data_IF_210463461342
#
_entry.id   IF_210463461342
#
_cell.length_a   1.000
_cell.length_b   1.000
_cell.length_c   1.000
_cell.angle_alpha   90.00
_cell.angle_beta   90.00
_cell.angle_gamma   90.00
#
_symmetry.space_group_name_H-M   'P 1'
#
loop_
_entity.id
_entity.type
_entity.pdbx_description
1 polymer ?
#
# COMPACT_ATOMS: atom_id res chain seq x y z
N UNK A 1 -5.53 -30.51 26.83
CA UNK A 1 -6.33 -30.41 25.95
C UNK A 1 -7.30 -28.79 26.14
N UNK A 2 -6.98 -27.54 25.70
CA UNK A 2 -7.40 -26.38 26.09
C UNK A 2 -8.12 -25.95 25.11
N UNK A 3 -9.54 -25.71 25.37
CA UNK A 3 -10.22 -25.05 24.39
C UNK A 3 -9.81 -23.77 23.63
N UNK A 4 -9.97 -23.62 22.47
CA UNK A 4 -9.39 -22.64 22.18
C UNK A 4 -10.88 -21.83 21.76
N UNK A 5 -11.26 -20.98 23.08
CA UNK A 5 -12.47 -20.40 22.91
C UNK A 5 -12.36 -18.84 21.78
N UNK A 6 -13.27 -18.89 20.89
CA UNK A 6 -13.37 -17.73 19.88
C UNK A 6 -12.47 -16.68 20.09
N UNK A 7 -11.85 -16.76 18.92
CA UNK A 7 -11.11 -15.60 18.98
C UNK A 7 -10.76 -14.56 18.21
N UNK A 8 -10.94 -13.33 18.91
CA UNK A 8 -10.77 -11.85 18.35
C UNK A 8 -9.16 -11.64 18.09
N UNK A 9 -8.89 -11.81 17.09
CA UNK A 9 -7.61 -11.93 16.84
C UNK A 9 -6.37 -10.84 17.76
N UNK A 10 -5.19 -11.57 18.48
CA UNK A 10 -4.55 -10.84 19.43
C UNK A 10 -3.57 -9.94 19.31
N UNK A 11 -4.18 -8.54 19.62
CA UNK A 11 -3.37 -7.40 19.74
C UNK A 11 -2.01 -7.43 19.70
N UNK A 12 -1.16 -7.64 18.54
CA UNK A 12 0.78 -7.54 18.53
C UNK A 12 1.32 -6.39 19.09
N UNK A 13 0.54 -5.27 18.11
CA UNK A 13 1.15 -4.16 18.54
C UNK A 13 0.13 -3.17 18.48
N UNK A 14 0.38 -2.18 19.89
CA UNK A 14 -0.50 -1.03 20.07
C UNK A 14 -0.09 0.52 19.73
N UNK A 15 -0.44 1.25 18.92
CA UNK A 15 0.08 2.59 19.12
C UNK A 15 -1.02 3.45 19.45
N UNK A 16 -0.71 3.85 20.43
CA UNK A 16 -2.30 5.39 21.07
C UNK A 16 -1.42 6.93 21.10
N UNK A 17 -2.35 7.56 20.29
CA UNK A 17 -1.59 8.42 20.20
C UNK A 17 -0.35 8.83 20.06
N UNK A 18 0.14 8.44 19.10
CA UNK A 18 1.56 9.10 18.60
C UNK A 18 1.67 10.04 18.04
N UNK A 19 2.50 11.26 18.31
CA UNK A 19 2.65 12.17 17.59
C UNK A 19 4.37 12.28 17.67
N UNK A 20 4.99 13.19 16.73
CA UNK A 20 6.34 13.30 16.55
C UNK A 20 6.54 14.90 15.86
N UNK A 21 7.41 15.26 16.35
CA UNK A 21 7.85 16.54 16.03
C UNK A 21 9.47 16.68 16.22
N UNK A 22 9.48 17.54 15.26
CA UNK A 22 11.37 17.90 15.10
C UNK A 22 11.49 19.73 14.93
N UNK A 23 11.79 19.92 15.49
CA UNK A 23 11.72 21.93 15.72
C UNK A 23 10.03 21.91 15.73
N UNK A 24 10.33 22.75 14.58
CA UNK A 24 8.08 23.20 14.63
C UNK A 24 7.62 22.03 13.43
N UNK A 25 8.54 21.34 12.91
CA UNK A 25 8.04 20.38 11.87
C UNK A 25 7.17 19.31 12.38
N UNK A 26 5.76 18.75 12.52
CA UNK A 26 5.23 17.87 12.61
C UNK A 26 5.33 16.47 11.96
N UNK A 27 5.48 15.43 12.18
CA UNK A 27 5.91 14.42 11.09
C UNK A 27 5.34 13.26 11.50
N UNK A 28 4.65 13.17 13.15
CA UNK A 28 3.26 12.72 13.36
C UNK A 28 2.30 13.15 14.08
N UNK A 29 1.36 12.95 13.63
CA UNK A 29 -0.13 13.63 14.55
C UNK A 29 -0.84 12.75 14.31
N UNK A 30 -1.04 12.31 15.83
CA UNK A 30 -2.13 12.30 16.88
C UNK A 30 -2.44 10.47 15.84
N UNK A 31 -1.79 9.95 15.34
CA UNK A 31 -1.40 7.99 14.91
C UNK A 31 -2.15 7.37 16.44
N UNK A 32 -2.91 6.61 16.01
CA UNK A 32 -3.65 5.53 16.85
C UNK A 32 -4.09 4.00 15.86
N UNK A 33 -2.96 3.09 15.93
CA UNK A 33 -3.88 1.45 15.53
C UNK A 33 -3.73 0.56 16.40
N UNK A 34 -3.88 -0.68 15.53
CA UNK A 34 -3.77 -2.02 16.23
C UNK A 34 -3.42 -2.82 15.56
N UNK A 35 -1.88 -3.81 15.25
CA UNK A 35 -1.83 -4.79 14.83
C UNK A 35 -1.56 -6.12 15.47
N UNK A 36 -2.40 -7.10 14.26
CA UNK A 36 -3.12 -8.31 15.17
C UNK A 36 -1.23 -9.07 15.02
N UNK A 37 -1.24 -10.34 15.67
CA UNK A 37 -0.17 -11.50 15.63
C UNK A 37 -0.44 -11.99 14.25
N UNK A 38 1.05 -12.34 13.70
CA UNK A 38 1.39 -12.38 12.25
C UNK A 38 0.60 -11.88 11.06
N UNK A 39 0.33 -10.87 11.27
CA UNK A 39 -0.34 -9.92 10.57
C UNK A 39 0.78 -9.23 9.60
N UNK A 40 0.34 -8.98 8.43
CA UNK A 40 1.27 -7.97 7.45
C UNK A 40 0.52 -6.80 6.87
N UNK A 41 1.20 -5.73 7.45
CA UNK A 41 0.56 -4.48 7.15
C UNK A 41 1.93 -3.49 6.93
N UNK A 42 0.92 -2.73 5.65
CA UNK A 42 1.63 -1.75 4.82
C UNK A 42 1.13 -0.43 4.91
N UNK A 43 2.78 0.34 5.39
CA UNK A 43 2.00 2.00 5.83
C UNK A 43 2.73 2.34 4.38
N UNK A 44 1.52 3.13 3.57
CA UNK A 44 1.50 3.56 2.29
C UNK A 44 1.27 5.03 2.17
N UNK A 45 1.79 5.92 1.62
CA UNK A 45 1.57 7.23 1.26
C UNK A 45 2.20 7.74 0.91
N UNK A 46 2.41 9.12 0.17
CA UNK A 46 3.34 10.17 -0.39
C UNK A 46 5.23 10.15 0.12
N UNK A 47 5.87 10.82 -0.61
CA UNK A 47 7.35 10.95 0.65
C UNK A 47 7.05 12.10 1.56
N UNK A 48 7.83 11.84 2.52
CA UNK A 48 7.74 12.68 3.23
C UNK A 48 6.37 12.49 4.40
N UNK A 49 5.18 11.98 4.31
CA UNK A 49 4.07 11.92 5.04
C UNK A 49 4.17 11.27 6.72
N UNK A 50 6.07 10.82 6.55
CA UNK A 50 6.02 10.03 8.51
C UNK A 50 5.84 8.76 8.35
N UNK A 51 5.80 7.96 7.12
CA UNK A 51 6.25 6.28 7.50
C UNK A 51 7.09 5.75 7.73
N UNK A 52 8.24 6.57 7.12
CA UNK A 52 9.90 5.81 8.26
C UNK A 52 9.86 6.45 9.11
N UNK A 53 9.48 7.66 9.56
CA UNK A 53 9.30 8.26 11.17
C UNK A 53 8.85 7.05 11.80
N UNK A 54 7.40 7.12 11.48
CA UNK A 54 7.11 5.93 12.54
C UNK A 54 7.74 4.69 12.87
N UNK A 55 7.84 3.88 11.77
CA UNK A 55 8.76 2.50 11.42
C UNK A 55 9.90 3.06 12.92
N UNK A 56 10.32 3.43 12.80
CA UNK A 56 11.68 3.98 13.66
C UNK A 56 11.27 4.55 15.05
N UNK A 57 10.06 5.36 15.42
CA UNK A 57 9.41 5.24 16.65
C UNK A 57 9.33 3.70 17.01
N UNK A 58 8.82 2.68 16.42
CA UNK A 58 8.21 1.45 16.81
C UNK A 58 9.32 0.46 16.92
N UNK A 59 10.85 0.79 16.01
CA UNK A 59 12.30 0.34 16.64
C UNK A 59 12.76 0.91 17.29
N UNK A 60 12.51 1.84 18.03
CA UNK A 60 13.15 2.87 19.17
C UNK A 60 14.09 3.88 18.32
N UNK A 61 14.50 3.58 17.31
CA UNK A 61 15.38 4.27 16.84
C UNK A 61 15.45 5.78 16.90
N UNK A 62 13.82 6.28 16.61
CA UNK A 62 13.10 7.59 17.28
C UNK A 62 12.74 7.36 18.28
N UNK A 63 12.33 8.30 19.25
CA UNK A 63 11.50 8.58 20.40
C UNK A 63 10.33 9.26 20.01
N UNK A 64 9.03 8.78 19.88
CA UNK A 64 7.74 9.65 19.60
C UNK A 64 7.85 11.19 21.15
N UNK A 65 7.09 12.16 20.44
CA UNK A 65 6.99 13.26 21.05
C UNK A 65 6.14 13.21 22.25
N UNK A 66 5.18 12.28 21.43
CA UNK A 66 3.76 11.94 22.29
C UNK A 66 2.88 10.47 22.59
N UNK A 67 2.35 10.34 23.30
CA UNK A 67 1.76 8.90 22.85
C UNK A 67 2.24 7.41 23.37
N UNK A 68 2.06 6.59 23.27
CA UNK A 68 2.64 5.24 23.85
C UNK A 68 2.68 3.72 22.91
N UNK A 69 3.28 2.99 22.77
CA UNK A 69 3.87 2.14 21.87
C UNK A 69 3.83 0.83 22.82
N UNK A 70 2.93 0.13 22.46
CA UNK A 70 2.98 -1.19 23.28
C UNK A 70 3.49 -2.63 22.33
N UNK A 71 3.96 -3.61 23.00
CA UNK A 71 4.28 -4.77 22.16
C UNK A 71 3.46 -5.98 22.79
N UNK A 72 2.54 -7.10 22.37
CA UNK A 72 2.42 -8.17 23.87
C UNK A 72 2.08 -7.27 24.48
N UNK A 73 1.02 -6.31 25.17
CA UNK A 73 0.89 -5.87 25.92
C UNK A 73 2.24 -4.61 27.24
N UNK A 74 2.93 -4.99 26.48
CA UNK A 74 4.66 -4.38 27.31
C UNK A 74 4.51 -2.90 26.44
N UNK A 75 4.27 -2.14 27.68
CA UNK A 75 4.67 -1.03 26.94
C UNK A 75 6.83 -0.41 26.84
N UNK A 76 6.49 -0.28 25.50
CA UNK A 76 8.13 -0.35 24.52
C UNK A 76 8.34 1.29 24.64
N UNK A 77 7.68 1.97 24.61
CA UNK A 77 7.76 3.32 24.77
C UNK A 77 8.69 4.21 23.94
N UNK A 78 9.38 3.92 25.37
CA UNK A 78 10.62 4.95 26.06
C UNK A 78 11.99 4.33 25.93
N UNK A 79 12.15 2.19 25.67
CA UNK A 79 12.55 1.28 25.46
C UNK A 79 14.02 1.88 24.16
N UNK A 80 14.95 1.55 24.47
CA UNK A 80 15.72 1.17 22.90
C UNK A 80 16.01 0.22 22.82
N UNK A 81 16.34 0.26 21.14
CA UNK A 81 16.25 -0.51 20.22
C UNK A 81 16.65 -2.29 20.46
N UNK A 82 17.92 -2.40 21.45
CA UNK A 82 18.77 -3.11 22.09
C UNK A 82 17.36 -4.18 23.12
N UNK A 83 16.45 -3.46 23.55
CA UNK A 83 15.51 -4.01 24.66
C UNK A 83 13.85 -4.40 23.80
N UNK A 84 14.05 -4.14 22.45
CA UNK A 84 13.05 -4.63 21.89
C UNK A 84 13.20 -5.27 21.41
N UNK A 85 12.13 -6.42 20.67
CA UNK A 85 11.91 -7.87 20.10
C UNK A 85 11.51 -6.87 18.69
N UNK A 86 12.51 -6.81 17.58
CA UNK A 86 12.38 -6.64 15.99
C UNK A 86 13.69 -7.02 15.07
N UNK A 87 13.19 -7.32 13.88
CA UNK A 87 14.45 -7.27 13.09
C UNK A 87 13.87 -6.33 11.89
N UNK A 88 15.15 -5.80 11.38
CA UNK A 88 14.57 -4.78 10.41
C UNK A 88 15.13 -4.82 9.26
N UNK A 89 14.92 -4.51 8.20
CA UNK A 89 15.18 -4.48 6.88
C UNK A 89 15.62 -2.92 6.59
N UNK A 90 16.59 -2.14 6.44
CA UNK A 90 16.63 -0.39 5.78
C UNK A 90 15.97 -1.01 3.93
N UNK A 91 16.49 0.27 3.47
CA UNK A 91 16.36 0.63 2.26
C UNK A 91 17.50 0.52 1.44
N UNK A 92 18.53 0.50 2.09
CA UNK A 92 19.85 0.50 1.32
C UNK A 92 20.53 -0.99 2.01
N UNK A 93 20.01 -1.98 2.68
CA UNK A 93 19.60 -3.08 3.36
C UNK A 93 20.81 -3.45 4.42
N UNK A 94 21.87 -2.09 4.59
CA UNK A 94 22.83 -2.33 5.44
C UNK A 94 23.75 -2.93 5.77
N UNK A 95 24.05 -3.59 5.16
CA UNK A 95 24.78 -4.75 4.97
C UNK A 95 26.07 -4.25 5.54
N UNK A 96 27.07 -5.61 5.85
CA UNK A 96 28.08 -5.30 6.49
C UNK A 96 29.07 -5.32 5.26
N UNK A 97 29.98 -4.81 4.69
CA UNK A 97 30.57 -4.84 3.45
C UNK A 97 31.61 -6.00 3.71
N UNK A 98 32.30 -5.71 4.49
CA UNK A 98 33.69 -6.25 5.20
C UNK A 98 33.47 -8.13 5.60
N UNK A 99 32.24 -8.17 5.94
CA UNK A 99 31.54 -9.77 6.39
C UNK A 99 31.36 -10.47 4.86
N UNK A 100 31.72 -11.57 4.97
CA UNK A 100 30.47 -12.38 4.18
C UNK A 100 28.79 -12.81 4.16
N UNK A 101 28.08 -13.13 3.63
CA UNK A 101 26.76 -13.75 3.70
C UNK A 101 26.53 -14.12 4.54
N UNK A 102 27.58 -15.33 4.97
CA UNK A 102 27.42 -16.18 6.31
C UNK A 102 27.51 -15.50 7.52
N UNK A 103 28.13 -14.61 7.64
CA UNK A 103 29.12 -13.70 8.77
C UNK A 103 27.79 -12.22 9.35
N UNK A 104 27.23 -11.77 7.77
CA UNK A 104 26.30 -10.62 7.95
C UNK A 104 24.86 -11.90 8.89
N UNK A 105 24.86 -12.95 8.01
CA UNK A 105 23.46 -13.84 8.98
C UNK A 105 23.98 -13.89 10.61
N UNK A 106 25.02 -14.50 10.28
CA UNK A 106 25.15 -14.88 11.94
C UNK A 106 25.76 -13.70 13.07
N UNK A 107 25.58 -12.77 12.47
CA UNK A 107 25.87 -11.23 13.27
C UNK A 107 24.62 -10.94 14.66
N UNK A 108 23.74 -11.02 14.58
CA UNK A 108 22.76 -11.57 15.50
C UNK A 108 23.02 -12.26 16.61
N UNK A 109 23.05 -13.42 16.01
CA UNK A 109 22.79 -14.84 17.02
C UNK A 109 24.81 -14.65 18.03
N UNK A 110 25.63 -14.13 17.06
CA UNK A 110 26.98 -14.25 17.93
C UNK A 110 27.06 -13.12 18.95
N UNK A 111 26.31 -11.94 18.94
CA UNK A 111 26.02 -11.14 19.44
C UNK A 111 24.96 -11.61 20.66
N UNK A 112 23.97 -12.34 20.62
CA UNK A 112 23.14 -13.41 21.37
C UNK A 112 24.53 -14.33 22.45
N UNK A 113 25.64 -14.36 21.81
CA UNK A 113 26.08 -15.19 22.45
C UNK A 113 25.89 -17.07 22.34
N UNK A 114 24.95 -16.86 21.24
CA UNK A 114 24.32 -18.81 21.69
C UNK A 114 25.76 -19.34 20.45
N UNK A 115 25.21 -20.90 20.92
CA UNK A 115 26.27 -21.97 20.61
C UNK A 115 26.83 -22.15 19.07
N UNK A 116 28.30 -22.11 18.96
CA UNK A 116 28.23 -22.40 17.13
C UNK A 116 27.80 -23.18 16.70
N UNK A 117 27.19 -24.04 17.45
CA UNK A 117 26.83 -25.46 16.23
C UNK A 117 25.73 -25.18 15.87
N UNK A 118 24.70 -24.27 16.66
CA UNK A 118 23.29 -23.53 17.11
C UNK A 118 23.43 -22.53 15.82
N UNK A 119 24.10 -21.61 15.82
CA UNK A 119 24.43 -20.30 14.49
C UNK A 119 25.01 -20.80 13.54
N UNK A 120 25.30 -22.19 12.79
CA UNK A 120 25.99 -22.71 11.96
C UNK A 120 24.41 -23.54 11.48
N UNK A 121 24.09 -24.26 12.02
CA UNK A 121 22.75 -24.52 11.87
C UNK A 121 21.35 -23.98 11.28
N UNK A 122 21.42 -22.90 11.85
CA UNK A 122 19.92 -22.06 12.04
C UNK A 122 20.86 -20.95 10.38
N UNK A 123 22.04 -20.52 10.56
CA UNK A 123 22.63 -19.79 9.27
C UNK A 123 22.33 -20.20 7.90
N UNK A 124 22.30 -21.93 8.32
CA UNK A 124 22.48 -22.76 7.10
C UNK A 124 21.12 -22.97 6.45
N UNK A 125 19.92 -23.04 7.66
CA UNK A 125 18.60 -23.41 7.39
C UNK A 125 18.35 -22.12 6.52
N UNK A 126 18.58 -21.14 7.14
CA UNK A 126 17.94 -19.34 6.67
C UNK A 126 18.34 -19.13 4.99
N UNK A 127 19.92 -19.56 4.95
CA UNK A 127 20.25 -19.43 3.48
C UNK A 127 19.50 -20.37 2.19
N UNK A 128 19.43 -21.34 2.66
CA UNK A 128 18.67 -22.58 2.25
C UNK A 128 17.45 -21.70 2.07
N UNK A 129 16.62 -21.20 2.82
CA UNK A 129 15.70 -20.80 2.65
C UNK A 129 15.34 -19.93 1.69
N UNK A 130 16.06 -19.17 1.07
CA UNK A 130 16.44 -18.10 0.13
C UNK A 130 17.26 -18.29 -0.59
N UNK A 131 17.54 -19.39 -1.53
CA UNK A 131 18.46 -20.02 -2.11
C UNK A 131 19.68 -19.51 -2.60
N UNK A 132 20.30 -18.89 -1.36
CA UNK A 132 22.10 -18.55 -1.01
C UNK A 132 22.67 -19.24 -0.66
N UNK A 133 22.59 -20.23 -0.48
CA UNK A 133 23.60 -22.28 -0.24
C UNK A 133 24.64 -21.47 -0.72
N UNK A 134 24.79 -21.27 -2.03
CA UNK A 134 25.99 -21.60 -2.98
C UNK A 134 27.05 -20.06 -2.54
N UNK A 135 26.09 -19.13 -2.25
CA UNK A 135 26.62 -17.85 -2.09
C UNK A 135 27.42 -17.42 -0.55
N UNK A 136 26.89 -18.49 0.13
CA UNK A 136 27.59 -17.93 1.67
C UNK A 136 28.90 -17.60 2.45
N UNK A 137 29.63 -17.98 1.01
CA UNK A 137 31.06 -17.60 1.04
C UNK A 137 30.98 -15.41 0.66
N UNK A 138 30.75 -15.26 -0.61
CA UNK A 138 30.41 -14.12 -0.96
C UNK A 138 30.58 -12.54 0.12
N UNK A 139 30.72 -12.18 -0.54
CA UNK A 139 30.82 -10.32 0.08
C UNK A 139 29.71 -9.65 -0.48
N UNK A 140 29.06 -9.03 0.11
CA UNK A 140 27.78 -7.91 -0.49
C UNK A 140 27.89 -7.39 -1.79
N UNK A 141 29.81 -6.79 -1.65
CA UNK A 141 30.13 -6.38 -3.30
C UNK A 141 29.72 -7.31 -4.46
N UNK A 142 29.89 -9.04 -4.24
CA UNK A 142 29.62 -9.83 -5.28
C UNK A 142 28.41 -10.32 -5.49
N UNK A 143 27.23 -9.51 -4.87
CA UNK A 143 25.74 -9.94 -4.81
C UNK A 143 25.12 -9.19 -5.69
N UNK A 144 24.02 -9.38 -6.82
CA UNK A 144 23.25 -8.66 -6.88
C UNK A 144 22.21 -8.21 -6.29
N UNK A 145 21.42 -6.66 -6.50
CA UNK A 145 20.60 -6.15 -5.21
C UNK A 145 19.58 -7.15 -5.02
N UNK A 146 18.72 -8.04 -5.43
CA UNK A 146 18.17 -8.76 -5.17
C UNK A 146 18.95 -9.86 -3.87
N UNK A 147 19.94 -10.12 -4.45
CA UNK A 147 20.47 -11.46 -3.36
C UNK A 147 21.09 -10.79 -2.07
N UNK A 148 21.24 -8.91 -2.21
CA UNK A 148 21.52 -8.06 -0.91
C UNK A 148 20.26 -8.20 -0.22
N UNK A 149 19.35 -7.85 -0.59
CA UNK A 149 17.89 -7.76 -0.15
C UNK A 149 17.82 -9.27 0.32
N UNK A 150 17.78 -10.55 -0.17
CA UNK A 150 17.41 -11.79 0.41
C UNK A 150 18.54 -11.79 1.43
N UNK A 151 19.56 -11.25 1.77
CA UNK A 151 20.40 -11.71 2.83
C UNK A 151 20.04 -10.52 4.06
N UNK A 152 20.21 -9.03 3.84
CA UNK A 152 19.35 -8.35 4.52
C UNK A 152 18.06 -8.74 5.26
N UNK A 153 17.20 -9.24 4.44
CA UNK A 153 15.95 -10.20 5.45
C UNK A 153 16.06 -11.03 6.09
N UNK A 154 16.90 -12.43 5.78
CA UNK A 154 17.14 -13.31 6.53
C UNK A 154 17.94 -13.10 8.12
N UNK A 155 19.50 -12.21 7.51
CA UNK A 155 19.61 -11.54 8.64
C UNK A 155 18.87 -10.57 9.87
N UNK A 156 17.85 -10.47 9.47
CA UNK A 156 17.04 -9.46 10.41
C UNK A 156 15.80 -10.87 10.97
N UNK A 157 15.77 -12.05 10.39
CA UNK A 157 15.61 -12.94 10.58
C UNK A 157 15.81 -14.22 11.65
N UNK A 158 17.53 -13.90 11.49
CA UNK A 158 18.11 -15.00 12.28
C UNK A 158 17.83 -15.15 13.44
N UNK A 159 17.60 -14.01 14.58
CA UNK A 159 17.47 -13.82 15.93
C UNK A 159 15.78 -13.97 16.08
N UNK A 160 15.30 -14.73 14.86
CA UNK A 160 13.87 -14.98 15.58
C UNK A 160 13.08 -13.73 16.13
N UNK A 161 12.98 -12.75 15.42
CA UNK A 161 12.27 -11.67 15.97
C UNK A 161 10.60 -11.48 15.93
N UNK A 162 10.09 -11.21 17.03
CA UNK A 162 8.47 -11.42 16.82
C UNK A 162 7.70 -10.08 16.02
N UNK A 163 8.45 -9.16 15.34
CA UNK A 163 8.35 -8.11 14.82
C UNK A 163 9.63 -8.37 13.35
N UNK A 164 8.71 -8.08 12.33
CA UNK A 164 9.44 -7.81 11.33
C UNK A 164 9.26 -6.36 10.61
N UNK A 165 10.40 -5.54 10.36
CA UNK A 165 9.95 -4.25 10.20
C UNK A 165 11.00 -3.72 8.89
N UNK A 166 10.25 -3.69 7.64
CA UNK A 166 10.75 -3.55 6.36
C UNK A 166 10.38 -2.00 5.99
N UNK A 167 11.31 -1.46 5.60
CA UNK A 167 11.55 0.16 5.18
C UNK A 167 12.08 0.36 3.73
N UNK A 168 11.18 0.35 3.00
CA UNK A 168 11.65 0.25 1.71
C UNK A 168 12.19 -0.80 0.92
N UNK A 169 11.56 -2.07 1.45
CA UNK A 169 12.51 -2.82 1.01
C UNK A 169 12.86 -3.52 -0.66
N UNK A 170 12.17 -3.20 -1.16
CA UNK A 170 12.24 -3.37 -2.99
C UNK A 170 12.62 -2.14 -3.79
N UNK A 171 12.68 -0.88 -3.21
CA UNK A 171 12.65 0.59 -3.70
C UNK A 171 14.06 0.74 -5.03
N UNK A 172 14.83 0.07 -4.69
CA UNK A 172 16.45 -0.19 -5.12
C UNK A 172 16.18 -1.29 -6.45
N UNK A 173 15.34 -1.86 -6.53
CA UNK A 173 14.80 -2.66 -7.72
C UNK A 173 14.24 -2.96 -9.13
N UNK A 174 14.52 -3.59 -10.03
CA UNK A 174 13.78 -3.30 -11.41
C UNK A 174 12.84 -4.14 -11.13
N UNK A 175 11.54 -4.07 -12.20
CA UNK A 175 10.45 -4.31 -11.90
C UNK A 175 9.77 -5.64 -12.22
N UNK A 176 11.11 -6.68 -12.80
CA UNK A 176 10.87 -8.41 -12.93
C UNK A 176 11.24 -8.67 -11.69
N UNK A 177 12.47 -8.60 -10.95
CA UNK A 177 12.90 -9.03 -9.86
C UNK A 177 12.59 -8.61 -8.30
N UNK A 178 11.53 -7.67 -8.68
CA UNK A 178 10.60 -6.73 -7.60
C UNK A 178 9.68 -7.65 -7.52
N UNK A 179 8.72 -8.11 -8.20
CA UNK A 179 7.46 -9.15 -8.46
C UNK A 179 7.68 -10.07 -7.84
N UNK A 180 8.58 -11.42 -8.19
CA UNK A 180 9.64 -11.82 -7.95
C UNK A 180 9.74 -12.08 -6.44
N UNK A 181 10.18 -10.93 -5.83
CA UNK A 181 10.65 -10.81 -4.41
C UNK A 181 9.54 -10.46 -3.36
N UNK A 182 8.87 -9.70 -4.16
CA UNK A 182 7.38 -9.75 -2.88
C UNK A 182 6.48 -10.65 -2.81
N UNK A 183 6.68 -12.16 -3.82
CA UNK A 183 6.13 -13.17 -3.32
C UNK A 183 6.80 -13.93 -2.74
N UNK A 184 7.76 -13.77 -2.67
CA UNK A 184 8.90 -14.38 -1.88
C UNK A 184 8.89 -14.23 -0.03
N UNK A 185 8.88 -12.95 -0.38
CA UNK A 185 8.65 -12.16 0.82
C UNK A 185 7.64 -12.43 2.37
N UNK A 186 6.14 -12.84 0.88
CA UNK A 186 5.05 -12.70 1.40
C UNK A 186 4.94 -14.35 1.82
N UNK A 187 5.63 -14.98 0.81
CA UNK A 187 5.70 -16.64 1.29
C UNK A 187 5.67 -17.15 2.92
N UNK A 188 7.47 -16.29 2.46
CA UNK A 188 8.11 -16.67 3.90
C UNK A 188 7.78 -16.08 5.20
N UNK A 189 6.99 -14.68 5.21
CA UNK A 189 6.23 -14.61 6.24
C UNK A 189 4.94 -15.14 6.57
N UNK A 190 4.26 -15.55 5.91
CA UNK A 190 3.31 -16.97 6.10
C UNK A 190 3.72 -18.00 6.67
N UNK A 191 4.65 -18.27 6.45
CA UNK A 191 5.56 -19.42 6.55
C UNK A 191 6.20 -19.59 7.85
N UNK A 192 6.65 -18.57 8.73
CA UNK A 192 6.88 -17.50 9.99
C UNK A 192 6.20 -17.83 10.42
N UNK A 193 5.02 -17.16 10.04
CA UNK A 193 4.33 -16.32 11.14
C UNK A 193 4.51 -14.97 11.72
N UNK A 194 5.72 -14.64 11.42
CA UNK A 194 6.01 -13.24 11.94
C UNK A 194 5.21 -11.91 11.43
N UNK A 195 4.89 -11.10 12.58
CA UNK A 195 4.33 -10.35 12.19
C UNK A 195 5.16 -9.08 11.47
N UNK A 196 4.87 -8.49 10.35
CA UNK A 196 5.32 -7.86 9.65
C UNK A 196 5.14 -6.37 9.43
N UNK A 197 5.57 -5.30 9.86
CA UNK A 197 5.59 -4.34 9.51
C UNK A 197 5.91 -3.79 8.03
N UNK A 198 5.51 -3.01 6.73
CA UNK A 198 6.44 -2.31 5.25
C UNK A 198 5.98 -0.87 5.36
N UNK A 199 7.22 -0.45 4.83
CA UNK A 199 6.74 0.87 4.37
C UNK A 199 7.36 0.80 3.16
N UNK A 200 6.01 1.25 2.61
CA UNK A 200 6.34 1.66 0.62
C UNK A 200 5.45 2.80 0.08
N UNK A 201 5.87 3.45 -0.83
CA UNK A 201 5.20 4.13 -1.66
C UNK A 201 4.75 3.77 -2.99
N UNK A 202 4.76 2.04 -2.90
CA UNK A 202 4.42 1.37 -4.00
C UNK A 202 3.26 0.99 -3.79
N UNK A 203 2.10 1.34 -4.74
CA UNK A 203 0.55 0.92 -4.41
C UNK A 203 0.30 -0.72 -4.77
N UNK A 204 1.21 -1.16 -5.90
CA UNK A 204 1.24 -2.67 -6.10
C UNK A 204 1.96 -3.08 -4.86
N UNK A 205 3.06 -2.77 -4.29
CA UNK A 205 3.70 -3.60 -3.11
C UNK A 205 2.35 -3.50 -2.04
N UNK A 206 2.02 -2.75 -2.05
CA UNK A 206 1.05 -2.63 -0.24
C UNK A 206 -0.52 -3.74 -0.98
N UNK A 207 -1.02 -3.38 -1.89
CA UNK A 207 -1.98 -3.90 -2.38
C UNK A 207 -1.36 -5.81 -2.55
N UNK A 208 -0.86 -6.03 -2.90
CA UNK A 208 -0.59 -7.75 -3.28
C UNK A 208 0.44 -8.38 -1.98
N UNK A 209 0.72 -7.68 -0.99
CA UNK A 209 1.52 -7.95 0.29
C UNK A 209 0.59 -8.18 1.42
N UNK A 210 -0.48 -6.79 1.88
CA UNK A 210 -0.70 -6.58 3.11
C UNK A 210 -1.88 -7.46 3.05
N UNK A 211 -2.17 -7.84 4.31
CA UNK A 211 -3.12 -8.10 4.89
C UNK A 211 -3.99 -6.72 4.99
N UNK A 212 -3.54 -6.10 5.50
CA UNK A 212 -3.90 -4.22 5.76
C UNK A 212 -2.74 -3.08 5.43
N UNK A 213 -3.92 -2.19 4.65
CA UNK A 213 -2.73 -1.00 4.55
C UNK A 213 -3.76 0.48 5.21
N UNK A 214 -2.38 0.66 5.63
CA UNK A 214 -2.54 2.09 6.26
C UNK A 214 -2.47 2.71 5.70
N UNK A 215 -2.94 3.73 5.22
CA UNK A 215 -2.82 5.16 3.71
C UNK A 215 -2.54 6.90 5.15
N UNK A 216 -1.52 7.02 4.66
CA UNK A 216 -0.75 7.66 5.50
C UNK A 216 -0.53 9.32 4.84
N UNK A 217 -1.33 10.29 5.01
CA UNK A 217 -0.84 11.70 4.63
C UNK A 217 -0.65 12.62 5.69
N UNK A 218 0.47 13.74 5.66
CA UNK A 218 0.71 14.99 6.58
C UNK A 218 0.86 14.77 7.91
N UNK A 219 1.54 13.27 8.04
CA UNK A 219 1.92 12.85 9.45
C UNK A 219 0.45 12.12 10.03
N UNK A 220 -0.30 11.61 8.94
CA UNK A 220 -1.87 11.37 9.57
C UNK A 220 -2.64 9.92 9.17
N UNK A 221 -3.01 9.01 9.47
CA UNK A 221 -3.82 8.14 8.84
C UNK A 221 -5.00 8.83 8.12
N UNK A 222 -5.17 8.32 7.07
CA UNK A 222 -6.12 8.84 6.25
C UNK A 222 -7.02 7.92 6.62
N UNK A 223 -6.97 6.25 6.18
CA UNK A 223 -7.79 5.49 6.16
C UNK A 223 -6.73 4.09 6.42
N UNK A 224 -7.99 2.99 6.93
CA UNK A 224 -7.31 1.58 7.52
C UNK A 224 -7.81 0.79 7.10
N UNK A 225 -7.72 -0.20 6.03
CA UNK A 225 -8.63 -1.37 5.62
C UNK A 225 -7.68 -2.15 4.72
N UNK A 226 -8.31 -3.58 4.69
CA UNK A 226 -7.36 -4.35 3.44
C UNK A 226 -7.85 -3.81 2.51
N UNK A 227 -6.68 -4.36 1.08
CA UNK A 227 -6.84 -3.87 -0.10
C UNK A 227 -7.43 -3.46 -0.83
N UNK A 228 -8.50 -4.44 -0.62
CA UNK A 228 -9.88 -4.37 -1.44
C UNK A 228 -10.82 -3.23 -0.74
N UNK A 229 -10.87 -3.01 -0.18
CA UNK A 229 -11.50 -1.73 1.03
C UNK A 229 -10.69 -0.77 0.78
N UNK A 230 -9.55 -0.77 0.57
CA UNK A 230 -9.03 0.47 0.32
C UNK A 230 -8.74 1.13 -1.43
N UNK A 231 -9.16 0.30 -2.03
CA UNK A 231 -9.62 0.52 -3.34
C UNK A 231 -11.25 0.71 -3.94
N UNK A 232 -12.15 -0.17 -2.93
CA UNK A 232 -13.39 -0.14 -3.59
C UNK A 232 -13.62 0.93 -2.82
N UNK A 233 -13.54 1.23 -1.81
CA UNK A 233 -14.38 2.31 -0.46
C UNK A 233 -13.36 3.29 -0.12
N UNK A 234 -12.55 3.71 -0.82
CA UNK A 234 -11.77 5.32 -0.34
C UNK A 234 -12.27 5.86 0.40
N UNK A 235 -12.06 6.71 1.29
CA UNK A 235 -12.14 7.19 2.61
C UNK A 235 -12.39 8.60 1.92
N UNK A 236 -11.53 9.14 1.72
CA UNK A 236 -11.61 10.98 1.14
C UNK A 236 -10.88 10.77 -0.61
N UNK A 237 -11.24 12.03 -1.10
CA UNK A 237 -11.01 12.45 -2.36
C UNK A 237 -8.97 11.96 -2.27
N UNK A 238 -8.61 11.80 -1.21
CA UNK A 238 -6.96 12.17 -1.49
C UNK A 238 -6.82 10.67 -1.39
N UNK A 239 -7.81 9.56 -0.80
CA UNK A 239 -7.36 8.47 -0.75
C UNK A 239 -7.87 7.72 -2.07
N UNK A 240 -8.87 7.64 -2.55
CA UNK A 240 -9.47 8.00 -3.67
C UNK A 240 -8.33 8.23 -5.23
N UNK A 241 -7.67 9.08 -5.35
CA UNK A 241 -6.81 9.92 -6.17
C UNK A 241 -5.55 9.16 -6.21
N UNK A 242 -5.26 8.81 -4.74
CA UNK A 242 -3.35 8.34 -3.98
C UNK A 242 -3.73 6.67 -5.07
N UNK A 243 -4.61 6.31 -4.86
CA UNK A 243 -5.04 4.58 -4.74
C UNK A 243 -5.52 4.46 -5.98
N UNK A 244 -4.83 4.13 -7.04
CA UNK A 244 -5.24 4.14 -8.77
C UNK A 244 -5.27 5.03 -9.23
N UNK A 245 -6.18 5.35 -10.47
CA UNK A 245 -6.79 6.47 -11.27
C UNK A 245 -7.93 6.75 -10.78
N UNK A 246 -8.38 7.97 -10.84
CA UNK A 246 -9.67 8.49 -10.36
C UNK A 246 -10.00 9.81 -11.36
N UNK A 247 -11.28 10.17 -11.82
CA UNK A 247 -11.77 10.84 -12.80
C UNK A 247 -12.60 11.67 -11.53
N UNK A 248 -12.69 12.82 -11.27
CA UNK A 248 -13.03 13.91 -10.42
C UNK A 248 -14.02 14.70 -11.38
N UNK A 249 -15.40 15.27 -10.73
CA UNK A 249 -16.17 15.63 -11.51
C UNK A 249 -17.01 16.86 -10.77
N UNK A 250 -17.44 17.74 -10.50
CA UNK A 250 -17.98 19.27 -9.95
C UNK A 250 -19.36 18.51 -10.24
N UNK A 251 -19.89 17.98 -8.93
CA UNK A 251 -21.46 17.40 -9.24
C UNK A 251 -22.30 18.83 -7.92
N UNK A 252 -23.62 19.01 -8.52
CA UNK A 252 -24.96 19.19 -7.29
C UNK A 252 -26.01 18.39 -6.82
N UNK A 253 -25.82 18.06 -5.97
CA UNK A 253 -27.41 17.04 -5.92
C UNK A 253 -28.71 17.58 -5.95
N UNK A 254 -29.46 16.85 -6.96
CA UNK A 254 -30.27 17.82 -7.54
C UNK A 254 -31.49 16.53 -7.35
N UNK A 255 -31.27 15.48 -6.51
CA UNK A 255 -32.89 14.35 -5.57
C UNK A 255 -32.02 13.62 -4.87
N UNK A 256 -32.75 12.50 -4.48
CA UNK A 256 -32.93 11.64 -3.62
C UNK A 256 -31.52 10.25 -4.61
N UNK A 257 -31.18 10.72 -5.71
CA UNK A 257 -30.27 9.18 -6.53
C UNK A 257 -30.22 10.06 -7.72
N UNK A 258 -30.02 11.60 -7.71
CA UNK A 258 -29.73 11.98 -8.93
C UNK A 258 -28.66 13.15 -8.49
N UNK A 259 -27.86 13.52 -9.50
CA UNK A 259 -26.58 14.72 -9.66
C UNK A 259 -26.65 15.37 -10.91
N UNK A 260 -25.93 16.45 -10.83
CA UNK A 260 -25.65 17.42 -11.94
C UNK A 260 -24.10 17.90 -11.94
N UNK A 261 -24.19 17.36 -13.02
CA UNK A 261 -22.79 18.28 -13.88
C UNK A 261 -22.95 18.85 -15.03
N UNK A 262 -22.90 20.15 -14.53
CA UNK A 262 -23.11 20.95 -15.77
C UNK A 262 -24.56 21.20 -16.31
N UNK A 263 -24.44 20.47 -17.58
CA UNK A 263 -26.13 20.01 -18.32
C UNK A 263 -26.33 18.41 -18.22
N UNK A 264 -25.02 17.46 -17.94
CA UNK A 264 -25.64 15.96 -17.37
C UNK A 264 -26.14 15.69 -15.80
N UNK A 265 -27.35 15.01 -16.10
CA UNK A 265 -28.00 14.25 -14.82
C UNK A 265 -27.53 13.08 -14.91
N UNK A 266 -27.09 12.70 -13.66
CA UNK A 266 -26.23 11.19 -13.71
C UNK A 266 -27.01 10.71 -12.53
N UNK A 267 -27.92 9.36 -12.49
CA UNK A 267 -28.37 8.77 -11.44
C UNK A 267 -27.34 7.94 -10.43
N UNK A 268 -27.17 8.50 -9.04
CA UNK A 268 -26.00 7.38 -8.46
C UNK A 268 -26.79 7.84 -6.77
N UNK A 269 -26.38 7.12 -6.17
CA UNK A 269 -26.45 7.00 -4.42
C UNK A 269 -25.78 8.41 -4.18
N UNK A 270 -26.73 9.21 -3.36
CA UNK A 270 -26.52 10.69 -3.16
C UNK A 270 -26.71 10.25 -1.47
N UNK A 271 -25.61 9.53 -0.67
CA UNK A 271 -25.66 9.08 0.88
C UNK A 271 -26.36 10.14 1.68
N UNK A 272 -27.49 10.22 0.97
CA UNK A 272 -28.41 11.79 2.65
C UNK A 272 -28.00 12.72 2.34
N UNK A 273 -27.06 13.09 1.43
CA UNK A 273 -26.83 14.54 0.31
C UNK A 273 -27.99 15.39 0.56
N UNK A 274 -28.05 16.49 1.10
CA UNK A 274 -29.17 17.57 0.55
C UNK A 274 -28.99 18.01 -0.90
N UNK A 275 -30.65 18.09 -1.24
CA UNK A 275 -30.68 18.90 -2.81
C UNK A 275 -29.77 20.45 -2.65
N UNK A 276 -28.77 20.69 -3.94
CA UNK A 276 -27.94 21.93 -3.86
C UNK A 276 -27.39 21.80 -3.31
N UNK A 277 -26.23 20.57 -2.92
CA UNK A 277 -24.87 20.43 -1.98
C UNK A 277 -24.22 20.17 -3.00
N UNK A 278 -22.81 20.82 -3.17
CA UNK A 278 -21.83 20.56 -4.02
C UNK A 278 -21.14 19.85 -3.53
N UNK A 279 -20.45 18.97 -4.38
CA UNK A 279 -19.47 17.61 -4.33
C UNK A 279 -18.59 17.28 -5.12
N UNK A 280 -17.61 16.95 -5.09
CA UNK A 280 -16.98 16.18 -5.78
C UNK A 280 -17.33 14.43 -6.41
N UNK A 281 -18.38 14.28 -7.57
CA UNK A 281 -18.19 12.76 -7.84
C UNK A 281 -17.06 12.46 -8.82
N UNK A 282 -16.46 10.88 -8.09
CA UNK A 282 -15.18 10.24 -8.40
C UNK A 282 -15.61 8.95 -8.85
N UNK A 283 -14.95 8.74 -10.10
CA UNK A 283 -15.42 7.58 -11.17
C UNK A 283 -13.98 6.99 -11.39
N UNK A 284 -14.12 5.45 -11.23
CA UNK A 284 -12.57 4.76 -11.88
C UNK A 284 -13.01 4.90 -13.24
N UNK A 285 -11.59 5.02 -14.07
CA UNK A 285 -11.37 4.72 -15.53
C UNK A 285 -12.19 3.12 -15.58
N UNK A 286 -11.61 2.13 -14.93
CA UNK A 286 -12.24 0.94 -15.24
C UNK A 286 -13.76 0.87 -15.42
N UNK A 287 -14.59 1.29 -14.57
CA UNK A 287 -15.67 1.54 -14.33
C UNK A 287 -16.95 2.14 -15.52
N UNK A 288 -16.04 2.64 -16.39
CA UNK A 288 -16.36 3.94 -17.32
C UNK A 288 -16.63 2.50 -18.29
N UNK A 289 -18.34 2.19 -19.09
CA UNK A 289 -17.93 1.03 -20.50
C UNK A 289 -18.57 2.16 -21.46
N UNK A 290 -17.87 1.86 -22.56
CA UNK A 290 -17.54 1.89 -23.99
C UNK A 290 -18.89 1.43 -24.46
N UNK A 291 -19.99 1.83 -24.82
CA UNK A 291 -20.93 1.14 -25.35
C UNK A 291 -20.56 0.71 -26.95
N UNK A 292 -21.70 -0.04 -27.65
CA UNK A 292 -21.52 -0.06 -29.22
C UNK A 292 -22.88 0.97 -29.42
N UNK A 293 -23.06 1.40 -30.72
CA UNK A 293 -23.69 2.55 -31.15
C UNK A 293 -24.87 2.18 -30.95
N UNK A 294 -25.68 1.11 -30.78
CA UNK A 294 -27.11 0.54 -30.60
C UNK A 294 -27.35 0.60 -29.17
N UNK A 295 -26.61 0.80 -28.28
CA UNK A 295 -26.92 0.73 -26.98
C UNK A 295 -26.62 1.44 -25.72
N UNK A 296 -27.60 1.70 -24.88
CA UNK A 296 -28.00 2.87 -24.07
C UNK A 296 -28.41 2.45 -22.81
N UNK A 297 -28.61 3.09 -22.31
CA UNK A 297 -28.73 3.24 -20.89
C UNK A 297 -28.86 4.43 -19.42
N UNK A 298 -29.08 4.03 -18.50
CA UNK A 298 -29.10 5.12 -17.20
C UNK A 298 -27.88 5.40 -17.51
N UNK A 299 -27.36 7.05 -17.38
CA UNK A 299 -26.17 7.11 -17.35
C UNK A 299 -25.42 7.23 -18.55
N UNK A 300 -25.55 6.99 -19.73
CA UNK A 300 -25.30 7.01 -21.29
C UNK A 300 -24.86 8.09 -21.82
N UNK A 301 -23.85 8.45 -21.98
CA UNK A 301 -23.42 10.12 -22.63
C UNK A 301 -22.60 9.88 -24.17
N UNK A 302 -22.54 10.87 -25.05
CA UNK A 302 -22.12 10.90 -26.07
C UNK A 302 -20.29 11.87 -25.82
N UNK A 303 -19.77 10.99 -26.29
CA UNK A 303 -18.55 11.28 -26.05
C UNK A 303 -17.54 11.61 -27.26
N UNK A 304 -16.85 12.44 -27.38
CA UNK A 304 -15.76 12.11 -28.25
C UNK A 304 -13.99 11.66 -27.60
N UNK A 305 -13.86 10.41 -28.72
CA UNK A 305 -12.06 10.09 -28.02
C UNK A 305 -11.24 11.34 -28.63
N UNK A 306 -10.23 12.16 -27.64
CA UNK A 306 -9.75 12.47 -27.86
C UNK A 306 -7.71 12.23 -27.92
N UNK A 307 -7.45 11.17 -27.32
CA UNK A 307 -6.30 10.87 -27.26
C UNK A 307 -6.49 8.90 -26.84
N UNK A 308 -5.69 8.57 -27.21
CA UNK A 308 -5.83 6.76 -27.18
C UNK A 308 -4.32 6.14 -26.42
N UNK A 309 -4.08 6.24 -25.35
CA UNK A 309 -2.80 5.42 -24.27
C UNK A 309 -2.62 4.15 -24.62
N UNK A 310 -1.81 3.75 -24.83
CA UNK A 310 -1.59 2.44 -24.80
C UNK A 310 -0.62 1.61 -23.66
N UNK A 311 -1.23 0.70 -22.52
CA UNK A 311 -1.02 0.61 -21.35
C UNK A 311 -0.53 -0.73 -20.98
N UNK A 312 -0.59 -1.53 -22.51
CA UNK A 312 -0.11 -3.04 -22.49
C UNK A 312 -1.39 -3.83 -22.07
N UNK A 313 -1.89 -4.31 -21.26
CA UNK A 313 -3.22 -5.00 -21.44
C UNK A 313 -4.43 -4.83 -21.68
N UNK A 314 -4.14 -3.13 -21.34
CA UNK A 314 -5.48 -1.87 -21.32
C UNK A 314 -5.13 -0.74 -22.19
N UNK A 315 -5.99 -0.34 -23.16
CA UNK A 315 -5.89 0.94 -23.61
C UNK A 315 -6.20 2.00 -22.56
N UNK A 316 -6.36 3.22 -22.13
CA UNK A 316 -6.63 4.61 -21.54
C UNK A 316 -7.26 5.29 -22.34
N UNK A 317 -8.68 5.63 -22.64
CA UNK A 317 -8.99 6.93 -23.75
C UNK A 317 -9.26 8.08 -22.42
N UNK A 318 -8.68 8.90 -23.51
CA UNK A 318 -9.17 10.62 -22.93
C UNK A 318 -10.23 11.00 -23.76
N UNK A 319 -11.61 11.37 -22.64
CA UNK A 319 -12.99 11.51 -22.99
C UNK A 319 -13.09 12.97 -23.08
N UNK A 320 -13.69 13.43 -24.57
CA UNK A 320 -14.59 15.04 -23.76
C UNK A 320 -15.67 14.57 -24.67
N UNK A 321 -16.52 14.99 -23.14
CA UNK A 321 -18.13 15.33 -23.28
C UNK A 321 -18.79 16.58 -23.39
N UNK A 322 -19.19 17.06 -24.19
CA UNK A 322 -19.70 18.16 -24.64
C UNK A 322 -20.83 18.44 -23.42
N UNK A 323 -21.33 17.36 -22.66
CA UNK A 323 -22.74 18.14 -21.60
C UNK A 323 -21.84 17.90 -20.13
N UNK A 324 -20.72 17.80 -20.01
CA UNK A 324 -19.92 18.08 -18.51
C UNK A 324 -18.67 19.13 -18.54
N UNK A 325 -19.04 19.94 -19.64
CA UNK A 325 -18.01 21.40 -19.95
C UNK A 325 -16.40 20.79 -20.19
N UNK A 326 -15.96 21.99 -20.12
CA UNK A 326 -14.36 21.59 -20.04
C UNK A 326 -13.34 20.16 -18.98
N UNK A 327 -14.77 19.22 -18.64
CA UNK A 327 -13.89 18.39 -17.75
C UNK A 327 -13.98 17.28 -18.85
N UNK A 328 -11.94 16.50 -18.59
CA UNK A 328 -11.91 15.32 -19.19
C UNK A 328 -12.46 14.28 -18.49
N UNK A 329 -12.74 13.35 -18.94
CA UNK A 329 -13.22 11.80 -18.34
C UNK A 329 -11.98 10.55 -18.88
N UNK A 330 -11.11 9.69 -18.13
CA UNK A 330 -10.27 8.88 -18.88
C UNK A 330 -11.54 7.63 -18.48
N UNK A 331 -10.91 6.40 -19.35
CA UNK A 331 -12.01 5.23 -19.50
C UNK A 331 -10.61 3.96 -19.61
N UNK A 332 -10.67 3.19 -18.70
CA UNK A 332 -9.89 1.82 -19.36
C UNK A 332 -10.83 1.08 -19.88
N UNK A 333 -9.92 0.46 -21.18
CA UNK A 333 -10.65 -0.36 -22.02
C UNK A 333 -9.89 -1.63 -21.93
N UNK A 334 -10.21 -3.05 -21.84
CA UNK A 334 -9.39 -4.20 -21.94
C UNK A 334 -8.95 -3.66 -23.68
N UNK A 335 -8.01 -4.60 -24.29
CA UNK A 335 -6.88 -4.48 -25.48
C UNK A 335 -8.18 -5.49 -26.72
N UNK A 336 -8.64 -6.24 -26.12
CA UNK A 336 -9.54 -6.98 -26.45
C UNK A 336 -10.64 -6.46 -26.99
N UNK A 337 -11.14 -5.47 -26.12
CA UNK A 337 -12.23 -4.57 -26.75
C UNK A 337 -12.33 -3.84 -27.23
N UNK A 338 -11.23 -2.90 -27.06
CA UNK A 338 -10.73 -2.22 -27.85
C UNK A 338 -10.81 -2.30 -29.37
N UNK A 339 -10.20 -2.96 -29.73
CA UNK A 339 -9.70 -4.04 -31.04
C UNK A 339 -11.02 -3.97 -32.15
N UNK A 340 -12.11 -4.68 -30.60
CA UNK A 340 -13.48 -4.84 -31.62
C UNK A 340 -14.10 -4.02 -31.62
N UNK A 341 -14.11 -2.64 -30.74
CA UNK A 341 -14.85 -1.28 -30.93
C UNK A 341 -13.92 -0.34 -32.16
N UNK A 342 -12.64 -0.67 -32.38
CA UNK A 342 -11.97 -0.11 -33.37
C UNK A 342 -11.92 1.20 -32.71
N UNK A 343 -11.16 1.54 -31.77
CA UNK A 343 -10.95 2.60 -31.03
C UNK A 343 -9.75 3.69 -31.63
N UNK A 344 -10.34 4.94 -32.23
CA UNK A 344 -9.64 5.39 -32.89
C UNK A 344 -9.64 7.09 -32.17
N UNK A 345 -8.44 7.52 -32.18
CA UNK A 345 -8.73 9.55 -31.81
C UNK A 345 -9.93 10.02 -32.71
N UNK A 346 -10.13 10.63 -32.32
CA UNK A 346 -11.47 12.02 -33.13
C UNK A 346 -12.84 11.14 -33.21
N UNK A 347 -13.06 9.85 -32.98
CA UNK A 347 -14.10 8.96 -32.86
C UNK A 347 -15.02 9.07 -31.80
N UNK A 348 -16.22 9.38 -32.52
CA UNK A 348 -17.44 9.78 -31.26
C UNK A 348 -17.69 8.14 -30.39
N UNK A 349 -17.51 8.29 -29.64
CA UNK A 349 -18.40 6.76 -29.37
C UNK A 349 -19.59 7.56 -27.84
N UNK A 350 -20.30 5.85 -27.23
CA UNK A 350 -21.02 6.49 -26.37
C UNK A 350 -20.39 5.38 -25.06
N UNK A 351 -20.57 6.23 -23.78
CA UNK A 351 -19.87 5.13 -22.62
C UNK A 351 -21.54 5.46 -21.65
N UNK A 352 -21.17 4.67 -20.44
CA UNK A 352 -22.02 4.43 -19.55
C UNK A 352 -21.17 4.54 -18.71
N UNK A 353 -21.62 5.42 -17.53
CA UNK A 353 -21.41 5.64 -16.20
C UNK A 353 -21.96 4.72 -15.19
N UNK A 354 -22.09 3.77 -15.06
CA UNK A 354 -22.75 2.79 -13.65
C UNK A 354 -23.34 3.70 -12.72
N UNK A 355 -24.71 4.12 -12.16
CA UNK A 355 -24.65 4.76 -10.62
C UNK A 355 -24.11 4.46 -9.59
N UNK A 356 -23.65 2.91 -9.41
CA UNK A 356 -23.23 2.43 -8.55
C UNK A 356 -21.61 2.78 -8.44
N UNK A 357 -20.90 2.97 -9.55
CA UNK A 357 -19.63 3.22 -9.87
C UNK A 357 -19.34 4.82 -9.49
N UNK A 358 -20.26 5.83 -8.81
CA UNK A 358 -20.19 7.45 -8.82
C UNK A 358 -20.15 7.44 -7.31
N UNK A 359 -18.90 7.99 -6.75
CA UNK A 359 -18.86 8.32 -5.47
C UNK A 359 -18.44 9.64 -5.09
N UNK A 360 -19.10 9.82 -4.15
CA UNK A 360 -19.79 11.41 -3.62
C UNK A 360 -18.78 11.75 -2.26
N UNK A 361 -17.82 12.72 -2.78
CA UNK A 361 -17.44 13.46 -1.99
C UNK A 361 -17.69 14.89 -1.52
N UNK A 362 -17.35 15.38 -0.31
CA UNK A 362 -17.73 16.98 0.00
C UNK A 362 -16.42 17.79 -0.63
N UNK A 363 -16.89 18.80 -1.32
CA UNK A 363 -15.60 19.67 -1.92
C UNK A 363 -14.72 20.35 -0.64
N UNK A 364 -13.43 20.06 -0.78
CA UNK A 364 -12.41 20.45 0.51
C UNK A 364 -11.66 21.42 0.29
N UNK A 365 -12.63 22.40 -0.75
CA UNK A 365 -12.10 23.71 -0.60
C UNK A 365 -12.02 24.92 0.31
#
# INVERSE_FOLDING_TARGET
MAEKNGGGAETFLRIEHVSKIFGDFRALNDISFDIHDGEFVCFLGPSGCGKTTLLRCIAGLEFQTQGSIHQCGVDISWLPPSKRDFGIVFQSYALFPNLTVTDNVAYGLINKKLAKSHIEERVAGLLSLVDLTLHAHKYPSQLSGGEQQRVALVRALAISPGLLLLDEPLSALDAKVRAHLRREIRELQKSLGVTTVMVTHDQEEAQTMADRIFVMSHGRLEQTGTPNQIYDAPASPFVADFIGVMNFIPVTVTGKSRVRCERLSLDCETDGFAVGTRLNGAIRPEDIVVLNDSEGGVNAIDAVIQEVEFLGSYVRLYLRCAEIGDHELRADVPKSAARRLAIEPDRRVRIRIPPESIRLYRDES
#
